data_IF_433735326250
#
_entry.id   IF_433735326250
#
_cell.length_a   1.000
_cell.length_b   1.000
_cell.length_c   1.000
_cell.angle_alpha   90.00
_cell.angle_beta   90.00
_cell.angle_gamma   90.00
#
_symmetry.space_group_name_H-M   'P 1'
#
loop_
_entity.id
_entity.type
_entity.pdbx_description
1 polymer ?
#
# COMPACT_ATOMS: atom_id res chain seq x y z
N UNK A 1 16.98 -18.84 -58.55
CA UNK A 1 16.82 -18.74 -56.68
C UNK A 1 16.81 -17.51 -56.38
N UNK A 2 17.34 -16.25 -56.82
CA UNK A 2 17.18 -14.80 -56.44
C UNK A 2 15.33 -14.39 -56.28
N UNK A 3 14.48 -15.44 -57.08
CA UNK A 3 12.90 -14.27 -57.14
C UNK A 3 12.23 -15.26 -56.37
N UNK A 4 12.76 -17.00 -56.19
CA UNK A 4 12.01 -17.18 -54.73
C UNK A 4 12.33 -16.31 -53.51
N UNK A 5 14.01 -16.00 -53.27
CA UNK A 5 14.07 -15.61 -52.13
C UNK A 5 13.52 -13.74 -51.98
N UNK A 6 13.07 -13.65 -52.70
CA UNK A 6 12.05 -12.38 -52.81
C UNK A 6 10.62 -12.88 -52.71
N UNK A 7 10.26 -13.25 -52.90
CA UNK A 7 8.89 -13.91 -52.33
C UNK A 7 8.55 -14.11 -51.36
N UNK A 8 9.85 -15.16 -50.49
CA UNK A 8 9.50 -15.61 -49.02
C UNK A 8 9.78 -14.12 -48.39
N UNK A 9 10.40 -13.13 -48.90
CA UNK A 9 10.58 -11.59 -48.26
C UNK A 9 9.83 -11.08 -47.58
N UNK A 10 8.85 -11.02 -48.53
CA UNK A 10 7.19 -10.14 -49.16
C UNK A 10 5.91 -11.16 -48.50
N UNK A 11 6.72 -11.91 -48.10
CA UNK A 11 5.31 -13.17 -46.95
C UNK A 11 5.61 -12.83 -45.37
N UNK A 12 6.99 -12.80 -44.64
CA UNK A 12 7.96 -12.28 -43.93
C UNK A 12 7.13 -10.57 -43.40
N UNK A 13 6.84 -9.75 -44.15
CA UNK A 13 6.54 -8.42 -44.21
C UNK A 13 5.18 -8.39 -44.14
N UNK A 14 3.98 -8.89 -44.33
CA UNK A 14 2.95 -8.55 -44.60
C UNK A 14 2.30 -9.04 -42.68
N UNK A 15 2.76 -9.54 -41.73
CA UNK A 15 2.31 -10.17 -40.57
C UNK A 15 2.20 -9.09 -39.66
N UNK A 16 2.58 -7.58 -39.27
CA UNK A 16 2.63 -7.22 -38.47
C UNK A 16 1.49 -5.66 -38.77
N UNK A 17 0.41 -6.17 -38.61
CA UNK A 17 -0.64 -5.29 -38.14
C UNK A 17 -0.92 -5.00 -37.13
N UNK A 18 0.28 -4.52 -36.39
CA UNK A 18 0.32 -3.92 -35.05
C UNK A 18 -1.35 -3.33 -34.75
N UNK A 19 -2.09 -3.60 -33.98
CA UNK A 19 -3.87 -2.98 -33.92
C UNK A 19 -3.29 -1.94 -32.56
N UNK A 20 -3.20 -0.88 -32.75
CA UNK A 20 -2.56 -0.04 -31.99
C UNK A 20 -3.85 0.21 -30.98
N UNK A 21 -4.01 -0.44 -29.84
CA UNK A 21 -5.58 0.42 -29.23
C UNK A 21 -5.20 1.34 -28.30
N UNK A 22 -5.43 2.31 -29.37
CA UNK A 22 -5.53 4.06 -28.67
C UNK A 22 -6.23 3.92 -27.13
N UNK A 23 -5.76 3.93 -25.98
CA UNK A 23 -5.92 4.74 -24.90
C UNK A 23 -6.12 5.94 -24.46
N UNK A 24 -7.34 6.19 -24.63
CA UNK A 24 -8.52 7.25 -24.34
C UNK A 24 -8.11 8.17 -23.22
N UNK A 25 -8.05 9.24 -22.79
CA UNK A 25 -8.38 9.69 -21.79
C UNK A 25 -10.04 10.06 -21.60
N UNK A 26 -10.65 10.03 -19.96
CA UNK A 26 -11.91 9.89 -20.13
C UNK A 26 -12.29 11.27 -19.36
N UNK A 27 -12.89 11.76 -19.47
CA UNK A 27 -13.93 13.05 -18.61
C UNK A 27 -14.56 12.27 -17.23
N UNK A 28 -14.62 12.65 -15.80
CA UNK A 28 -15.84 12.55 -14.97
C UNK A 28 -16.65 13.37 -15.39
N UNK A 29 -18.19 13.08 -15.97
CA UNK A 29 -19.05 13.71 -15.89
C UNK A 29 -19.73 13.88 -14.22
N UNK A 30 -20.27 13.01 -14.04
CA UNK A 30 -21.17 12.22 -12.72
C UNK A 30 -20.86 11.61 -11.75
N UNK A 31 -20.65 11.75 -10.57
CA UNK A 31 -20.44 10.40 -9.28
C UNK A 31 -21.59 10.81 -8.72
N UNK A 32 -22.35 9.42 -8.87
CA UNK A 32 -23.62 8.94 -7.10
C UNK A 32 -22.84 8.11 -6.56
N UNK A 33 -22.62 8.96 -5.36
CA UNK A 33 -22.32 8.10 -4.66
C UNK A 33 -23.66 6.93 -3.31
N UNK A 34 -22.87 5.96 -2.84
CA UNK A 34 -23.85 4.77 -2.09
C UNK A 34 -23.13 4.73 -1.22
N UNK A 35 -23.29 3.68 -0.09
CA UNK A 35 -22.89 3.35 0.89
C UNK A 35 -21.36 2.18 1.05
N UNK A 36 -21.45 1.73 -0.12
CA UNK A 36 -20.45 1.33 -0.11
C UNK A 36 -19.41 0.61 -1.60
N UNK A 37 -20.42 1.90 -2.54
CA UNK A 37 -20.00 1.86 -3.83
C UNK A 37 -20.08 3.43 -4.48
N UNK A 38 -19.77 3.47 -5.97
CA UNK A 38 -19.89 4.69 -6.21
C UNK A 38 -20.32 4.45 -7.97
N UNK A 39 -21.43 4.89 -8.42
CA UNK A 39 -21.86 4.97 -9.89
C UNK A 39 -21.16 6.08 -10.42
N UNK A 40 -19.87 5.54 -11.38
CA UNK A 40 -19.40 7.16 -12.08
C UNK A 40 -19.92 7.05 -13.63
N UNK A 41 -20.10 8.36 -14.08
CA UNK A 41 -20.58 8.60 -15.60
C UNK A 41 -19.45 9.12 -16.21
N UNK A 42 -18.50 8.90 -17.45
CA UNK A 42 -17.51 9.15 -17.78
C UNK A 42 -17.81 9.62 -19.18
N UNK A 43 -17.32 10.40 -19.99
CA UNK A 43 -17.78 10.72 -21.29
C UNK A 43 -16.27 11.08 -21.77
N UNK A 44 -16.19 10.56 -22.99
CA UNK A 44 -15.09 10.42 -24.34
C UNK A 44 -15.34 10.81 -25.46
N UNK A 45 -14.66 11.71 -25.84
CA UNK A 45 -14.92 12.44 -27.27
C UNK A 45 -13.88 11.64 -28.11
N UNK A 46 -14.00 10.75 -29.23
CA UNK A 46 -13.24 10.40 -29.86
C UNK A 46 -13.66 10.08 -31.33
N UNK A 47 -12.71 10.59 -32.33
CA UNK A 47 -13.04 10.48 -33.91
C UNK A 47 -12.77 8.98 -34.14
N UNK A 48 -13.83 8.64 -34.89
CA UNK A 48 -13.70 7.30 -35.27
C UNK A 48 -13.32 6.89 -36.59
N UNK A 49 -13.23 5.92 -37.21
CA UNK A 49 -12.94 5.43 -38.62
C UNK A 49 -14.11 5.02 -39.03
N UNK A 50 -14.28 4.63 -39.95
CA UNK A 50 -15.71 4.02 -41.38
C UNK A 50 -15.08 2.54 -40.72
N UNK A 51 -15.68 1.36 -39.94
CA UNK A 51 -15.33 -0.11 -39.56
C UNK A 51 -15.45 -0.20 -38.03
N UNK A 52 -15.14 -1.26 -37.79
CA UNK A 52 -15.03 -1.71 -36.42
C UNK A 52 -13.95 -1.04 -35.65
N UNK A 53 -14.03 -0.13 -35.09
CA UNK A 53 -13.37 0.46 -33.93
C UNK A 53 -13.26 -0.19 -32.52
N UNK A 54 -12.13 -0.47 -31.84
CA UNK A 54 -11.88 -0.40 -30.77
C UNK A 54 -11.09 0.68 -30.19
N UNK A 55 -11.95 0.93 -28.67
CA UNK A 55 -11.54 2.23 -28.10
C UNK A 55 -11.43 1.81 -26.32
N UNK A 56 -10.07 1.78 -25.82
CA UNK A 56 -9.88 1.41 -24.44
C UNK A 56 -9.76 2.98 -23.93
N UNK A 57 -10.22 2.60 -22.81
CA UNK A 57 -10.57 3.87 -21.61
C UNK A 57 -10.03 3.05 -20.11
N UNK A 58 -8.66 4.10 -19.99
CA UNK A 58 -8.24 3.92 -18.78
C UNK A 58 -8.85 4.47 -17.00
N UNK A 59 -8.89 3.41 -16.65
CA UNK A 59 -9.90 3.95 -15.18
C UNK A 59 -8.89 3.74 -13.85
N UNK A 60 -8.96 4.69 -13.13
CA UNK A 60 -7.95 4.23 -11.69
C UNK A 60 -8.84 4.13 -10.26
N UNK A 61 -9.90 3.19 -10.67
CA UNK A 61 -10.41 2.30 -9.83
C UNK A 61 -10.17 1.55 -8.98
N UNK A 62 -9.99 1.22 -7.97
CA UNK A 62 -9.44 0.03 -7.18
C UNK A 62 -10.08 -1.25 -7.27
N UNK A 63 -11.29 -1.31 -7.80
CA UNK A 63 -12.46 -2.50 -8.17
C UNK A 63 -13.62 -1.86 -9.15
N UNK A 64 -13.63 -3.00 -10.13
CA UNK A 64 -14.51 -2.25 -10.78
C UNK A 64 -16.03 -3.80 -11.06
N UNK A 65 -17.06 -3.22 -10.56
CA UNK A 65 -17.90 -4.31 -10.75
C UNK A 65 -18.16 -4.45 -12.30
N UNK A 66 -17.96 -5.80 -12.95
CA UNK A 66 -17.98 -6.36 -14.23
C UNK A 66 -19.62 -5.99 -15.11
N UNK A 67 -20.64 -6.54 -14.28
CA UNK A 67 -21.85 -6.59 -14.56
C UNK A 67 -22.25 -5.20 -14.92
N UNK A 68 -21.55 -3.85 -14.49
CA UNK A 68 -22.00 -3.10 -14.42
C UNK A 68 -21.96 -1.81 -15.16
N UNK A 69 -20.70 -2.54 -15.81
CA UNK A 69 -20.02 -1.82 -17.28
C UNK A 69 -21.63 -1.27 -18.12
N UNK A 70 -21.44 -0.27 -18.42
CA UNK A 70 -22.38 -0.17 -19.62
C UNK A 70 -21.76 1.08 -20.64
N UNK A 71 -22.39 1.40 -21.89
CA UNK A 71 -21.49 2.30 -22.82
C UNK A 71 -22.96 2.77 -23.52
N UNK A 72 -22.69 4.43 -23.69
CA UNK A 72 -23.52 4.90 -25.15
C UNK A 72 -22.97 5.50 -25.88
N UNK A 73 -23.40 5.37 -26.81
CA UNK A 73 -22.72 6.49 -28.14
C UNK A 73 -23.79 7.72 -28.50
N UNK A 74 -23.18 8.71 -28.29
CA UNK A 74 -23.79 10.22 -29.02
C UNK A 74 -23.32 10.45 -30.37
N UNK A 75 -24.06 9.94 -31.48
CA UNK A 75 -22.85 10.31 -33.29
C UNK A 75 -23.51 9.11 -33.94
N UNK A 76 -23.05 8.25 -35.05
CA UNK A 76 -22.76 7.78 -36.37
C UNK A 76 -22.38 6.47 -35.83
N UNK A 77 -22.59 6.21 -34.89
CA UNK A 77 -21.82 4.85 -34.78
C UNK A 77 -22.94 4.22 -33.38
N UNK A 78 -22.55 2.76 -33.31
CA UNK A 78 -23.50 1.97 -32.53
C UNK A 78 -22.64 1.10 -31.18
N UNK A 79 -22.56 0.72 -30.04
CA UNK A 79 -21.95 0.44 -29.17
C UNK A 79 -22.21 -1.23 -29.78
N UNK A 80 -21.00 -1.85 -30.35
CA UNK A 80 -21.36 -3.64 -30.45
C UNK A 80 -21.01 -4.88 -28.94
N UNK A 81 -20.19 -3.85 -28.19
CA UNK A 81 -19.87 -4.72 -26.79
C UNK A 81 -18.70 -4.04 -26.53
N UNK A 82 -19.15 -4.21 -24.97
CA UNK A 82 -18.72 -3.09 -23.75
C UNK A 82 -18.16 -4.47 -23.01
N UNK A 83 -16.10 -4.22 -22.69
CA UNK A 83 -16.24 -5.58 -21.87
C UNK A 83 -14.50 -4.61 -20.70
N UNK A 84 -14.80 -5.11 -19.60
CA UNK A 84 -14.00 -5.05 -18.98
C UNK A 84 -12.72 -5.80 -18.95
N UNK A 85 -11.66 -5.54 -18.93
CA UNK A 85 -10.28 -5.70 -19.38
C UNK A 85 -9.31 -5.43 -17.97
N UNK A 86 -8.71 -6.29 -16.84
CA UNK A 86 -7.29 -6.26 -16.32
C UNK A 86 -6.17 -6.43 -17.56
N UNK A 87 -5.68 -4.85 -17.23
CA UNK A 87 -5.01 -5.13 -18.21
C UNK A 87 -3.42 -4.80 -16.90
N UNK A 88 -2.58 -5.73 -16.63
CA UNK A 88 -1.13 -5.58 -15.72
C UNK A 88 -0.37 -4.54 -16.50
N UNK A 89 -0.10 -3.05 -15.39
CA UNK A 89 0.91 -2.69 -16.16
C UNK A 89 2.10 -2.91 -16.32
N UNK A 90 2.81 -2.58 -17.28
CA UNK A 90 4.61 -3.12 -17.03
C UNK A 90 5.29 -2.61 -15.94
N UNK A 91 4.93 -1.08 -14.91
CA UNK A 91 5.69 -0.39 -14.15
C UNK A 91 5.46 -1.18 -13.12
N UNK A 92 6.37 -1.93 -12.75
CA UNK A 92 6.32 -2.15 -11.16
C UNK A 92 6.39 -1.40 -10.07
N UNK A 93 4.95 -1.88 -9.46
CA UNK A 93 4.71 -1.00 -8.52
C UNK A 93 5.72 -1.02 -7.17
N UNK A 94 6.51 -1.84 -7.43
CA UNK A 94 7.28 -2.44 -6.29
C UNK A 94 8.30 -1.49 -5.38
N UNK A 95 8.51 0.12 -6.31
CA UNK A 95 9.53 0.92 -5.27
C UNK A 95 8.72 1.34 -3.96
N UNK A 96 7.78 2.00 -4.58
CA UNK A 96 6.42 2.38 -3.60
C UNK A 96 5.96 1.33 -2.86
N UNK A 97 5.55 0.40 -3.07
CA UNK A 97 5.20 -0.75 -2.19
C UNK A 97 6.60 -1.16 -0.89
N UNK A 98 7.91 -1.36 -1.59
CA UNK A 98 9.02 -1.31 -0.81
C UNK A 98 9.11 -0.55 0.07
N UNK A 99 8.98 0.78 -0.32
CA UNK A 99 9.08 2.08 0.56
C UNK A 99 8.53 1.89 1.84
N UNK A 100 7.30 1.81 1.68
CA UNK A 100 5.44 1.58 2.73
C UNK A 100 6.15 0.43 3.16
N UNK A 101 6.69 -0.68 2.84
CA UNK A 101 6.98 -1.96 4.21
C UNK A 101 7.98 -1.64 4.90
N UNK A 102 9.22 -0.72 4.36
CA UNK A 102 10.30 -0.47 5.26
C UNK A 102 9.59 0.55 6.20
N UNK A 103 8.85 1.13 6.12
CA UNK A 103 8.44 2.28 6.95
C UNK A 103 7.57 1.98 7.99
N UNK A 104 7.03 0.75 8.03
CA UNK A 104 5.61 -0.26 8.21
C UNK A 104 6.71 -0.66 9.52
N UNK A 105 8.12 -1.47 9.01
CA UNK A 105 8.58 -1.94 9.63
C UNK A 105 9.67 -1.11 10.72
N UNK A 106 10.33 -0.22 10.38
CA UNK A 106 10.64 0.82 11.20
C UNK A 106 9.67 1.42 12.53
N UNK A 107 8.36 1.26 12.26
CA UNK A 107 7.04 2.33 12.73
C UNK A 107 7.42 1.20 14.03
N UNK A 108 7.36 -0.36 13.23
CA UNK A 108 7.27 -1.52 14.44
C UNK A 108 8.22 -1.51 15.42
N UNK A 109 9.40 -1.13 14.85
CA UNK A 109 10.76 -1.41 16.02
C UNK A 109 10.35 -0.42 17.04
N UNK A 110 10.45 0.85 16.49
CA UNK A 110 10.24 1.52 17.21
C UNK A 110 9.21 1.92 18.26
N UNK A 111 8.00 1.27 17.89
CA UNK A 111 6.55 0.49 19.19
C UNK A 111 7.28 0.26 20.15
N UNK A 112 7.74 -1.13 19.32
CA UNK A 112 8.64 -2.23 20.58
C UNK A 112 9.33 -1.90 21.41
N UNK A 113 10.53 -0.79 20.61
CA UNK A 113 11.42 -0.10 21.47
C UNK A 113 11.01 0.85 22.48
N UNK A 114 9.98 1.69 22.08
CA UNK A 114 9.02 2.44 23.33
C UNK A 114 8.25 1.82 24.18
N UNK A 115 8.22 0.80 23.39
CA UNK A 115 6.97 -0.29 25.08
C UNK A 115 8.46 -1.24 26.16
N UNK A 116 9.25 -1.19 25.14
CA UNK A 116 10.30 -1.77 26.14
C UNK A 116 10.80 -0.80 27.15
N UNK A 117 11.20 0.47 26.52
CA UNK A 117 11.22 1.70 27.74
C UNK A 117 10.42 1.82 28.54
N UNK A 118 8.83 1.93 28.50
CA UNK A 118 7.90 2.14 29.57
C UNK A 118 8.17 0.96 30.36
N UNK A 119 8.44 -0.16 29.85
CA UNK A 119 8.76 -1.30 30.94
C UNK A 119 9.56 -1.29 32.01
N UNK A 120 10.34 -0.97 31.33
CA UNK A 120 11.95 -0.87 32.12
C UNK A 120 11.64 0.42 33.36
N UNK A 121 11.57 1.52 32.66
CA UNK A 121 10.72 2.63 33.12
C UNK A 121 9.71 2.27 34.42
N UNK A 122 8.68 1.16 34.39
CA UNK A 122 7.73 1.16 35.49
C UNK A 122 8.11 -0.09 36.19
N UNK A 123 9.29 -1.06 36.12
CA UNK A 123 9.90 -1.46 37.30
C UNK A 123 10.88 -0.37 38.25
N UNK A 124 11.83 0.55 37.43
CA UNK A 124 12.29 1.12 37.97
C UNK A 124 11.21 2.22 38.91
N UNK A 125 10.22 2.81 38.73
CA UNK A 125 9.44 3.04 39.69
C UNK A 125 8.90 2.20 40.41
N UNK A 126 8.61 0.74 40.04
CA UNK A 126 8.40 -0.28 41.07
C UNK A 126 9.23 -0.27 42.62
N UNK A 127 10.12 -0.57 42.12
CA UNK A 127 11.32 -0.47 43.14
C UNK A 127 11.51 0.50 43.95
N UNK A 128 11.66 1.81 43.62
CA UNK A 128 11.93 2.81 44.18
C UNK A 128 10.57 3.26 45.33
N UNK A 129 9.54 2.82 44.75
CA UNK A 129 8.41 2.93 45.23
C UNK A 129 8.19 1.79 46.63
N UNK A 130 9.22 0.89 46.40
CA UNK A 130 8.84 -0.53 47.29
C UNK A 130 10.06 -0.27 48.38
N UNK A 131 11.21 0.64 47.84
CA UNK A 131 12.15 1.45 48.74
C UNK A 131 11.76 2.29 50.20
N UNK A 132 10.61 3.41 48.94
CA UNK A 132 10.35 3.98 49.90
C UNK A 132 9.36 3.53 50.85
N UNK A 133 8.50 2.64 50.48
CA UNK A 133 7.73 1.67 51.70
C UNK A 133 8.71 1.24 52.67
N UNK A 134 9.75 0.39 52.28
CA UNK A 134 10.87 -0.24 53.25
C UNK A 134 10.62 0.78 54.39
N UNK A 135 11.43 1.97 53.78
CA UNK A 135 11.82 2.99 54.81
C UNK A 135 11.37 3.72 55.50
N UNK A 136 9.79 3.91 55.86
CA UNK A 136 8.62 4.17 56.51
C UNK A 136 8.59 3.56 57.52
N UNK A 137 8.46 2.08 57.37
CA UNK A 137 8.27 1.05 58.13
C UNK A 137 8.99 1.23 59.47
N UNK A 138 8.70 1.74 61.23
CA UNK A 138 9.75 1.61 61.83
C UNK A 138 10.80 0.55 62.22
N UNK A 139 11.79 0.67 61.66
CA UNK A 139 13.03 -0.01 62.08
C UNK A 139 13.58 -0.19 63.30
N UNK A 140 13.52 -1.85 63.73
CA UNK A 140 13.94 -1.93 65.28
C UNK A 140 15.36 -1.81 64.93
N UNK A 141 16.07 -1.46 65.92
CA UNK A 141 17.38 -0.99 66.07
C UNK A 141 18.35 -2.37 65.62
N UNK A 142 17.79 -3.68 65.24
CA UNK A 142 18.83 -5.05 64.56
C UNK A 142 18.42 -4.87 62.82
N UNK A 143 17.91 -4.13 62.22
CA UNK A 143 18.07 -3.55 61.12
C UNK A 143 18.61 -2.40 60.53
N UNK A 144 18.99 -1.44 61.38
CA UNK A 144 19.15 -0.63 61.02
C UNK A 144 20.63 -0.99 60.32
N UNK A 145 21.46 -1.65 60.73
CA UNK A 145 22.83 -2.48 60.20
C UNK A 145 22.38 -3.50 58.37
N UNK A 146 21.06 -3.46 57.98
CA UNK A 146 21.07 -4.26 57.36
C UNK A 146 20.42 -3.54 55.70
N UNK A 147 20.37 -2.04 56.17
CA UNK A 147 20.22 -0.99 54.79
C UNK A 147 21.34 -1.53 53.95
N UNK A 148 20.93 -1.53 52.64
CA UNK A 148 21.74 -1.75 51.33
C UNK A 148 22.55 -0.75 51.43
N UNK A 149 23.62 -0.58 50.79
CA UNK A 149 24.54 0.40 50.67
C UNK A 149 24.19 1.38 49.48
N UNK A 150 24.66 2.82 49.17
CA UNK A 150 24.00 3.35 48.01
C UNK A 150 24.87 2.90 46.79
N UNK A 151 25.72 2.26 47.11
CA UNK A 151 26.58 1.34 45.78
C UNK A 151 25.91 0.35 45.51
N UNK A 152 25.02 -0.67 46.09
CA UNK A 152 24.38 -1.30 45.82
C UNK A 152 22.82 -1.38 45.23
N UNK A 153 22.59 -0.07 45.53
CA UNK A 153 21.38 0.32 44.94
C UNK A 153 21.69 0.94 43.80
N UNK A 154 22.72 1.67 43.75
CA UNK A 154 23.34 2.19 42.14
C UNK A 154 23.33 0.92 41.15
N UNK A 155 23.80 -0.34 41.41
CA UNK A 155 24.02 -1.50 41.13
C UNK A 155 22.68 -2.18 40.52
N UNK A 156 21.82 -2.22 41.63
CA UNK A 156 20.34 -3.13 41.16
C UNK A 156 19.29 -1.65 40.22
N UNK A 157 19.56 -0.28 40.22
CA UNK A 157 19.22 0.50 39.14
C UNK A 157 20.03 0.10 37.83
N UNK A 158 21.08 0.26 37.73
CA UNK A 158 21.62 0.09 36.39
C UNK A 158 21.27 -1.34 36.08
N UNK A 159 21.07 -2.25 36.79
CA UNK A 159 20.40 -3.68 36.57
C UNK A 159 19.44 -4.10 35.66
N UNK A 160 19.15 -3.06 36.22
CA UNK A 160 16.89 -2.90 36.14
C UNK A 160 16.90 -2.19 34.58
N UNK A 161 17.73 -1.03 34.19
CA UNK A 161 17.76 -0.22 33.23
C UNK A 161 18.74 -0.97 31.61
N UNK A 162 19.26 -2.01 32.23
CA UNK A 162 19.91 -2.76 31.25
C UNK A 162 19.13 -4.39 30.48
N UNK A 163 17.88 -4.25 31.69
CA UNK A 163 17.03 -5.29 30.55
C UNK A 163 15.39 -4.88 30.65
#
# INVERSE_FOLDING_TARGET
MKKLLILVLFLFTGAILTFSQNIITSEIENVVLFTNQALVSRIVEVKVEKGLNEIAVEVEAFAVDKDSVEAKVYGDGEVYSVQFKDVPLKDKPQENIHQLVEEIQKLRDEKKSLKNQKVTLSKQKSFLNSFINFAKVQIPEEIKTSLPKSEDLNRTFSFLAEG
#
